data_IF_622283507901
#
_entry.id   IF_622283507901
#
_cell.length_a   1.000
_cell.length_b   1.000
_cell.length_c   1.000
_cell.angle_alpha   90.00
_cell.angle_beta   90.00
_cell.angle_gamma   90.00
#
_symmetry.space_group_name_H-M   'P 1'
#
loop_
_entity.id
_entity.type
_entity.pdbx_description
1 polymer ?
#
# COMPACT_ATOMS: atom_id res chain seq x y z
N UNK A 1 -83.69 -26.75 -8.89
CA UNK A 1 -82.63 -27.44 -9.34
C UNK A 1 -82.65 -26.84 -10.82
N UNK A 2 -82.92 -25.01 -10.79
CA UNK A 2 -83.28 -24.15 -11.48
C UNK A 2 -82.35 -22.75 -11.68
N UNK A 3 -81.24 -23.34 -10.59
CA UNK A 3 -79.83 -21.90 -10.73
C UNK A 3 -78.69 -22.08 -11.28
N UNK A 4 -78.38 -23.21 -11.93
CA UNK A 4 -77.19 -22.91 -12.51
C UNK A 4 -77.40 -23.45 -13.79
N UNK A 5 -78.35 -23.09 -14.81
CA UNK A 5 -78.55 -22.90 -15.88
C UNK A 5 -78.58 -21.64 -16.71
N UNK A 6 -78.68 -20.55 -15.19
CA UNK A 6 -78.42 -19.33 -15.58
C UNK A 6 -76.62 -18.53 -15.94
N UNK A 7 -75.85 -19.66 -15.53
CA UNK A 7 -74.48 -19.07 -15.40
C UNK A 7 -73.96 -19.30 -16.94
N UNK A 8 -74.81 -20.59 -17.63
CA UNK A 8 -73.93 -20.96 -18.99
C UNK A 8 -74.60 -20.30 -20.36
N UNK A 9 -75.32 -19.08 -19.67
CA UNK A 9 -75.67 -18.29 -20.80
C UNK A 9 -75.33 -16.26 -20.45
N UNK A 10 -74.12 -16.29 -19.93
CA UNK A 10 -73.83 -14.92 -19.59
C UNK A 10 -72.89 -14.73 -20.26
N UNK A 11 -72.94 -14.03 -21.44
CA UNK A 11 -71.83 -13.77 -21.89
C UNK A 11 -71.20 -12.17 -21.55
N UNK A 12 -71.82 -11.35 -20.65
CA UNK A 12 -71.69 -10.27 -20.01
C UNK A 12 -70.53 -10.37 -19.28
N UNK A 13 -69.97 -11.25 -18.98
CA UNK A 13 -68.31 -11.91 -18.23
C UNK A 13 -67.58 -11.97 -18.61
N UNK A 14 -67.47 -11.77 -20.73
CA UNK A 14 -66.52 -12.26 -21.37
C UNK A 14 -65.19 -11.05 -21.11
N UNK A 15 -65.16 -10.12 -20.60
CA UNK A 15 -64.21 -8.78 -20.48
C UNK A 15 -63.36 -9.39 -18.90
N UNK A 16 -63.85 -9.76 -18.38
CA UNK A 16 -63.17 -9.80 -17.15
C UNK A 16 -62.67 -11.35 -17.13
N UNK A 17 -62.89 -12.07 -17.79
CA UNK A 17 -62.11 -13.66 -18.45
C UNK A 17 -60.80 -13.28 -19.00
N UNK A 18 -61.51 -12.54 -20.13
CA UNK A 18 -60.21 -12.35 -21.30
C UNK A 18 -59.18 -10.99 -20.77
N UNK A 19 -59.58 -10.45 -19.93
CA UNK A 19 -58.41 -9.74 -19.14
C UNK A 19 -57.62 -10.54 -18.24
N UNK A 20 -58.02 -11.42 -17.45
CA UNK A 20 -57.90 -12.33 -16.14
C UNK A 20 -56.76 -13.40 -17.49
N UNK A 21 -57.15 -13.57 -18.52
CA UNK A 21 -55.95 -15.12 -19.55
C UNK A 21 -54.62 -13.37 -19.90
N UNK A 22 -55.10 -12.28 -20.15
CA UNK A 22 -54.25 -11.45 -20.75
C UNK A 22 -53.03 -11.05 -20.03
N UNK A 23 -53.40 -10.95 -18.44
CA UNK A 23 -53.04 -10.23 -17.17
C UNK A 23 -51.69 -11.25 -17.14
N UNK A 24 -52.12 -12.29 -17.07
CA UNK A 24 -51.03 -13.41 -16.53
C UNK A 24 -49.27 -13.45 -17.52
N UNK A 25 -49.98 -13.51 -19.35
CA UNK A 25 -47.75 -13.37 -19.48
C UNK A 25 -47.93 -12.18 -19.73
N UNK A 26 -48.18 -10.74 -19.51
CA UNK A 26 -47.95 -9.83 -19.25
C UNK A 26 -47.40 -9.42 -17.56
N UNK A 27 -48.24 -10.06 -16.40
CA UNK A 27 -47.16 -10.08 -14.98
C UNK A 27 -46.13 -10.92 -14.92
N UNK A 28 -46.10 -12.37 -16.23
CA UNK A 28 -44.89 -13.14 -15.94
C UNK A 28 -43.49 -12.21 -16.86
N UNK A 29 -44.05 -11.40 -17.66
CA UNK A 29 -43.16 -10.28 -18.29
C UNK A 29 -42.44 -9.54 -17.88
N UNK A 30 -43.30 -9.02 -16.62
CA UNK A 30 -43.06 -7.86 -15.94
C UNK A 30 -41.90 -8.38 -14.82
N UNK A 31 -42.76 -9.51 -14.36
CA UNK A 31 -41.64 -10.34 -13.59
C UNK A 31 -40.50 -10.45 -13.63
N UNK A 32 -40.10 -10.97 -14.88
CA UNK A 32 -38.98 -11.20 -15.33
C UNK A 32 -37.87 -10.33 -15.83
N UNK A 33 -38.67 -9.31 -16.37
CA UNK A 33 -38.25 -7.95 -16.05
C UNK A 33 -37.42 -7.15 -14.89
N UNK A 34 -38.21 -7.13 -13.84
CA UNK A 34 -37.54 -7.03 -12.28
C UNK A 34 -36.75 -7.79 -12.17
N UNK A 35 -36.51 -9.07 -12.32
CA UNK A 35 -35.73 -10.18 -11.83
C UNK A 35 -34.48 -9.82 -12.72
N UNK A 36 -34.33 -9.60 -13.96
CA UNK A 36 -33.39 -9.05 -14.76
C UNK A 36 -32.61 -7.91 -14.20
N UNK A 37 -33.47 -6.92 -14.30
CA UNK A 37 -32.70 -5.49 -13.65
C UNK A 37 -32.44 -5.42 -12.40
N UNK A 38 -33.10 -6.28 -11.71
CA UNK A 38 -32.41 -6.62 -9.96
C UNK A 38 -31.14 -7.01 -10.17
N UNK A 39 -30.57 -8.50 -10.61
CA UNK A 39 -29.94 -9.17 -11.27
C UNK A 39 -29.21 -8.19 -11.60
N UNK A 40 -29.18 -7.57 -12.79
CA UNK A 40 -28.14 -6.79 -13.64
C UNK A 40 -27.56 -5.87 -12.46
N UNK A 41 -28.07 -5.27 -11.89
CA UNK A 41 -27.72 -4.37 -10.73
C UNK A 41 -26.58 -4.60 -9.80
N UNK A 42 -27.31 -6.04 -9.22
CA UNK A 42 -26.33 -6.89 -7.90
C UNK A 42 -24.96 -7.62 -8.90
N UNK A 43 -25.14 -8.09 -10.29
CA UNK A 43 -23.82 -7.89 -10.98
C UNK A 43 -23.16 -6.78 -10.82
N UNK A 44 -23.55 -5.54 -10.79
CA UNK A 44 -22.76 -4.80 -11.90
C UNK A 44 -22.16 -3.98 -10.28
N UNK A 45 -22.85 -3.81 -8.79
CA UNK A 45 -21.88 -3.90 -7.77
C UNK A 45 -21.17 -4.96 -7.47
N UNK A 46 -21.46 -6.16 -7.90
CA UNK A 46 -20.38 -6.82 -7.82
C UNK A 46 -19.18 -7.23 -8.54
N UNK A 47 -19.33 -6.28 -9.56
CA UNK A 47 -18.05 -6.12 -10.54
C UNK A 47 -17.28 -4.91 -10.06
N UNK A 48 -17.78 -4.44 -9.79
CA UNK A 48 -17.59 -2.64 -8.51
C UNK A 48 -16.53 -3.03 -7.28
N UNK A 49 -17.37 -3.71 -6.66
CA UNK A 49 -16.94 -4.26 -5.67
C UNK A 49 -15.24 -5.40 -5.86
N UNK A 50 -15.00 -6.59 -6.58
CA UNK A 50 -14.00 -6.94 -7.12
C UNK A 50 -13.15 -5.96 -7.91
N UNK A 51 -13.29 -5.36 -8.51
CA UNK A 51 -12.32 -4.02 -8.98
C UNK A 51 -11.86 -3.55 -7.70
N UNK A 52 -12.49 -2.78 -7.16
CA UNK A 52 -11.86 -2.29 -5.77
C UNK A 52 -10.82 -2.75 -4.71
N UNK A 53 -11.71 -4.21 -4.78
CA UNK A 53 -10.73 -4.97 -3.74
C UNK A 53 -9.26 -5.33 -4.39
N UNK A 54 -9.38 -5.70 -5.57
CA UNK A 54 -8.39 -6.05 -6.66
C UNK A 54 -7.33 -4.48 -6.69
N UNK A 55 -7.49 -3.52 -6.51
CA UNK A 55 -6.72 -2.42 -6.82
C UNK A 55 -6.26 -2.63 -5.05
N UNK A 56 -7.09 -2.60 -4.27
CA UNK A 56 -6.50 -2.63 -2.74
C UNK A 56 -5.38 -3.30 -2.80
N UNK A 57 -5.52 -4.94 -3.18
CA UNK A 57 -4.80 -5.66 -2.83
C UNK A 57 -3.66 -5.56 -3.54
N UNK A 58 -3.53 -5.16 -5.26
CA UNK A 58 -2.81 -4.89 -5.86
C UNK A 58 -1.34 -3.59 -5.45
N UNK A 59 -2.27 -2.44 -4.34
CA UNK A 59 -1.50 -1.81 -3.82
C UNK A 59 -0.24 -2.16 -2.63
N UNK A 60 -1.32 -3.80 -1.90
CA UNK A 60 -0.45 -3.71 -0.97
C UNK A 60 -0.02 -5.89 -1.05
N UNK A 61 -0.06 -6.15 -2.12
CA UNK A 61 1.08 -7.50 -2.41
C UNK A 61 1.59 -7.48 -2.49
N UNK A 62 2.89 -8.67 -1.62
CA UNK A 62 4.29 -9.10 -1.81
C UNK A 62 4.34 -10.19 -2.46
N UNK A 63 5.54 -10.52 -2.89
CA UNK A 63 5.61 -11.80 -3.48
C UNK A 63 5.15 -13.14 -2.25
N UNK A 64 6.02 -12.55 -1.04
CA UNK A 64 6.06 -13.55 -0.28
C UNK A 64 4.87 -13.98 0.84
N UNK A 65 3.43 -13.13 0.37
CA UNK A 65 2.35 -12.78 1.01
C UNK A 65 1.70 -14.32 1.05
N UNK A 66 1.29 -15.16 2.06
CA UNK A 66 0.39 -16.42 2.03
C UNK A 66 -1.04 -16.02 1.25
N UNK A 67 -1.49 -16.72 0.86
CA UNK A 67 -2.70 -16.92 0.26
C UNK A 67 -3.89 -16.50 0.71
N UNK A 68 -3.62 -17.11 2.13
CA UNK A 68 -4.71 -16.18 2.97
C UNK A 68 -4.86 -15.04 3.67
N UNK A 69 -3.60 -14.53 3.44
CA UNK A 69 -3.66 -13.00 3.64
C UNK A 69 -4.03 -12.69 2.59
N UNK A 70 -3.92 -12.72 1.38
CA UNK A 70 -4.18 -11.94 0.13
C UNK A 70 -5.91 -12.38 0.35
N UNK A 71 -6.09 -13.37 0.45
CA UNK A 71 -7.71 -13.50 0.42
C UNK A 71 -8.61 -13.09 1.28
N UNK A 72 -7.97 -12.47 3.06
CA UNK A 72 -8.60 -11.76 4.04
C UNK A 72 -8.20 -10.32 3.78
N UNK A 73 -7.39 -9.58 3.22
CA UNK A 73 -7.28 -8.61 2.75
C UNK A 73 -8.24 -8.16 1.46
N UNK A 74 -8.55 -8.82 0.30
CA UNK A 74 -9.36 -8.54 -0.75
C UNK A 74 -10.66 -8.39 0.07
N UNK A 75 -10.62 -9.47 0.89
CA UNK A 75 -12.50 -9.42 1.72
C UNK A 75 -12.89 -8.38 2.45
N UNK A 76 -11.66 -7.79 3.13
CA UNK A 76 -11.98 -6.74 3.85
C UNK A 76 -12.67 -5.84 2.67
N UNK A 77 -12.03 -5.60 1.58
CA UNK A 77 -12.47 -4.56 0.90
C UNK A 77 -13.69 -4.57 -0.12
N UNK A 78 -13.78 -6.13 -0.40
CA UNK A 78 -14.76 -6.73 -0.69
C UNK A 78 -16.31 -6.38 -0.48
N UNK A 79 -16.18 -6.67 0.96
CA UNK A 79 -17.45 -6.35 1.84
C UNK A 79 -17.76 -4.95 2.39
N UNK A 80 -16.70 -3.96 2.62
CA UNK A 80 -17.17 -3.07 2.75
C UNK A 80 -17.52 -2.47 1.52
N UNK A 81 -17.12 -2.68 0.48
CA UNK A 81 -17.99 -1.96 -1.08
C UNK A 81 -19.13 -2.66 -1.44
N UNK A 82 -19.05 -3.99 -1.02
CA UNK A 82 -20.88 -4.53 -0.75
C UNK A 82 -21.51 -3.58 -0.36
N UNK A 83 -21.07 -3.45 1.35
CA UNK A 83 -21.84 -2.48 2.25
C UNK A 83 -22.99 -1.71 2.17
N UNK A 84 -22.13 -0.72 1.33
CA UNK A 84 -22.81 0.04 0.62
C UNK A 84 -23.90 1.00 0.23
N UNK A 85 -25.10 -0.31 -0.25
CA UNK A 85 -25.87 -0.41 -0.48
C UNK A 85 -27.38 -1.20 -0.29
N UNK A 86 -27.01 -2.19 0.64
CA UNK A 86 -27.81 -2.83 1.49
C UNK A 86 -27.70 -4.10 1.71
N UNK A 87 -26.95 -4.32 3.05
CA UNK A 87 -26.50 -5.57 3.95
C UNK A 87 -28.19 -6.34 4.28
N UNK A 88 -29.45 -6.01 4.26
CA UNK A 88 -30.34 -7.13 4.07
C UNK A 88 -30.70 -7.79 2.96
N UNK A 89 -30.65 -7.20 1.87
CA UNK A 89 -31.02 -7.64 0.49
C UNK A 89 -29.86 -8.87 0.17
N UNK A 90 -28.99 -9.01 0.41
CA UNK A 90 -27.89 -9.14 -0.07
C UNK A 90 -27.45 -10.78 1.20
N UNK A 91 -28.22 -10.67 2.68
CA UNK A 91 -27.59 -11.88 3.18
C UNK A 91 -28.29 -13.04 3.09
N UNK A 92 -27.21 -13.93 2.54
CA UNK A 92 -27.08 -15.62 2.32
C UNK A 92 -27.37 -15.68 0.58
N UNK A 93 -27.17 -14.39 0.49
CA UNK A 93 -27.23 -14.23 -1.45
C UNK A 93 -25.96 -14.45 -2.24
N UNK A 94 -25.09 -13.66 -1.38
CA UNK A 94 -23.85 -13.96 -1.71
C UNK A 94 -22.99 -15.02 -1.58
N UNK A 95 -21.91 -15.89 -2.71
CA UNK A 95 -21.27 -16.55 -2.35
C UNK A 95 -19.91 -16.34 -1.96
N UNK A 96 -19.00 -17.30 -1.92
CA UNK A 96 -17.49 -17.46 -0.57
C UNK A 96 -16.57 -16.75 -2.15
N UNK A 97 -16.08 -15.39 -1.46
CA UNK A 97 -15.43 -14.58 -2.72
C UNK A 97 -14.24 -15.39 -2.50
N UNK A 98 -13.11 -15.57 -3.17
CA UNK A 98 -12.28 -15.78 -3.87
C UNK A 98 -11.22 -14.73 -4.31
N UNK A 99 -9.96 -15.10 -3.63
CA UNK A 99 -8.82 -13.93 -4.67
C UNK A 99 -7.44 -15.00 -4.33
N UNK A 100 -7.06 -15.22 -5.93
CA UNK A 100 -5.87 -16.32 -6.35
C UNK A 100 -4.77 -15.01 -6.54
N UNK A 101 -3.21 -15.37 -5.80
CA UNK A 101 -2.26 -14.38 -6.65
C UNK A 101 -1.57 -15.38 -7.67
N UNK A 102 -1.03 -14.91 -8.77
CA UNK A 102 -0.21 -16.13 -9.81
C UNK A 102 0.83 -15.20 -10.23
N UNK A 103 1.59 -15.93 -10.77
CA UNK A 103 2.68 -14.91 -12.21
C UNK A 103 4.31 -15.35 -11.64
N UNK A 104 5.16 -14.36 -12.10
CA UNK A 104 6.33 -14.40 -11.84
C UNK A 104 7.19 -13.33 -11.69
N UNK A 105 8.57 -13.61 -11.31
CA UNK A 105 9.01 -11.75 -10.45
C UNK A 105 9.16 -11.02 -12.05
N UNK A 106 8.57 -11.09 -12.89
CA UNK A 106 8.51 -10.03 -13.76
C UNK A 106 7.11 -9.16 -14.11
N UNK A 107 6.20 -9.80 -13.64
CA UNK A 107 4.77 -9.77 -13.55
C UNK A 107 3.88 -10.71 -12.15
N UNK A 108 3.21 -10.08 -11.50
CA UNK A 108 2.17 -11.29 -10.54
C UNK A 108 0.55 -10.58 -10.97
N UNK A 109 -0.36 -11.40 -11.01
CA UNK A 109 -1.93 -11.31 -11.14
C UNK A 109 -2.64 -11.73 -10.82
N UNK A 110 -3.27 -11.16 -9.40
CA UNK A 110 -4.43 -11.19 -8.60
C UNK A 110 -5.90 -12.13 -9.42
N UNK A 111 -6.38 -12.62 -8.93
CA UNK A 111 -7.56 -13.21 -9.89
C UNK A 111 -8.54 -13.15 -8.78
N UNK A 112 -9.82 -12.29 -8.77
CA UNK A 112 -10.78 -12.28 -7.67
C UNK A 112 -12.03 -12.77 -8.28
N UNK A 113 -13.20 -13.41 -7.68
CA UNK A 113 -14.32 -13.60 -8.13
C UNK A 113 -15.06 -14.26 -7.01
N UNK A 114 -16.48 -13.76 -7.03
CA UNK A 114 -17.86 -13.72 -6.37
C UNK A 114 -18.94 -14.51 -7.05
N UNK A 115 -20.33 -14.63 -6.65
CA UNK A 115 -21.41 -14.53 -7.22
C UNK A 115 -22.74 -14.42 -6.21
N UNK A 116 -23.81 -14.05 -7.21
CA UNK A 116 -24.77 -13.19 -6.17
C UNK A 116 -25.96 -14.14 -6.81
N UNK A 117 -26.66 -14.76 -5.71
CA UNK A 117 -28.18 -15.17 -6.37
C UNK A 117 -29.31 -14.66 -6.03
N UNK A 118 -30.22 -13.74 -6.47
CA UNK A 118 -31.34 -13.31 -6.22
C UNK A 118 -32.78 -14.30 -6.71
N UNK A 119 -33.42 -14.75 -5.43
CA UNK A 119 -34.32 -15.44 -5.52
C UNK A 119 -35.18 -14.42 -6.60
N UNK A 120 -36.00 -15.20 -7.79
CA UNK A 120 -37.15 -15.37 -8.57
C UNK A 120 -37.76 -14.23 -7.57
N UNK A 121 -39.05 -13.73 -8.68
CA UNK A 121 -40.20 -12.84 -8.30
C UNK A 121 -41.29 -14.23 -8.53
N UNK A 122 -41.45 -14.94 -9.53
CA UNK A 122 -41.65 -16.34 -9.58
C UNK A 122 -41.53 -17.09 -8.37
N UNK A 123 -42.24 -17.69 -8.10
CA UNK A 123 -41.79 -18.55 -6.25
C UNK A 123 -41.51 -19.96 -6.87
N UNK A 124 -41.92 -19.72 -7.97
CA UNK A 124 -41.26 -21.42 -8.17
C UNK A 124 -40.22 -21.43 -9.76
N UNK A 125 -39.72 -20.42 -9.93
CA UNK A 125 -38.45 -20.34 -10.91
C UNK A 125 -37.17 -20.50 -9.96
N UNK A 126 -36.15 -21.24 -10.86
CA UNK A 126 -35.07 -20.98 -10.43
C UNK A 126 -34.37 -19.81 -10.02
N UNK A 127 -33.88 -19.80 -8.86
CA UNK A 127 -32.83 -18.29 -8.78
C UNK A 127 -32.38 -17.56 -9.85
N UNK A 128 -32.17 -16.41 -10.51
CA UNK A 128 -31.19 -15.54 -11.13
C UNK A 128 -29.67 -15.67 -10.31
N UNK A 129 -28.49 -16.26 -11.27
CA UNK A 129 -27.62 -16.03 -10.63
C UNK A 129 -26.25 -15.21 -11.66
N UNK A 130 -25.65 -14.21 -10.46
CA UNK A 130 -24.70 -13.63 -11.89
C UNK A 130 -23.66 -14.16 -11.24
N UNK A 131 -21.94 -14.57 -11.69
CA UNK A 131 -20.87 -14.72 -11.56
C UNK A 131 -19.85 -13.25 -11.90
N UNK A 132 -18.88 -12.95 -11.12
CA UNK A 132 -18.23 -12.02 -11.70
C UNK A 132 -16.55 -12.27 -11.37
N UNK A 133 -15.87 -11.88 -12.30
CA UNK A 133 -14.65 -11.93 -12.09
C UNK A 133 -13.29 -10.50 -12.12
N UNK A 134 -12.39 -10.47 -11.35
CA UNK A 134 -11.57 -9.07 -12.11
C UNK A 134 -10.43 -9.47 -11.73
N UNK A 135 -9.37 -8.93 -12.50
CA UNK A 135 -7.81 -9.53 -12.11
C UNK A 135 -7.01 -7.96 -12.32
N UNK A 136 -5.94 -8.34 -11.95
CA UNK A 136 -5.36 -7.07 -11.44
C UNK A 136 -3.19 -7.60 -11.41
N UNK A 137 -2.91 -6.68 -12.71
CA UNK A 137 -1.51 -6.89 -12.73
C UNK A 137 -1.06 -6.11 -11.64
N UNK A 138 0.15 -6.81 -11.29
CA UNK A 138 1.18 -6.05 -10.20
C UNK A 138 2.54 -6.01 -11.04
N UNK A 139 3.46 -5.03 -10.86
CA UNK A 139 4.33 -4.96 -11.46
C UNK A 139 5.51 -4.90 -10.04
N UNK A 140 6.75 -5.22 -9.93
CA UNK A 140 7.54 -5.24 -9.11
C UNK A 140 7.96 -3.47 -9.42
N UNK A 141 7.89 -3.15 -8.29
CA UNK A 141 8.47 -1.96 -7.45
C UNK A 141 9.95 -1.48 -8.09
N UNK A 142 10.28 -0.07 -8.43
CA UNK A 142 12.15 -0.13 -8.61
C UNK A 142 12.44 -0.38 -7.13
N UNK A 143 13.77 -0.35 -6.77
CA UNK A 143 14.36 -0.18 -5.56
C UNK A 143 14.60 0.47 -4.90
N UNK A 144 14.14 1.14 -3.64
CA UNK A 144 14.10 2.31 -3.39
C UNK A 144 15.40 2.62 -2.69
N UNK A 145 16.23 3.21 -2.67
CA UNK A 145 17.38 3.84 -1.50
C UNK A 145 16.85 4.59 -0.64
N UNK A 146 16.12 5.28 -0.28
CA UNK A 146 15.75 5.99 0.51
C UNK A 146 13.84 5.89 0.90
N UNK A 147 13.54 5.40 1.33
CA UNK A 147 12.37 5.17 1.66
C UNK A 147 11.38 5.57 3.02
N UNK A 148 10.57 6.75 3.20
CA UNK A 148 10.43 7.39 4.15
C UNK A 148 8.78 6.82 4.32
N UNK A 149 8.68 6.38 5.71
CA UNK A 149 7.22 5.58 5.43
C UNK A 149 5.75 5.79 6.39
N UNK A 150 6.30 7.34 7.11
CA UNK A 150 5.39 8.03 7.60
C UNK A 150 4.16 8.62 6.73
N UNK A 151 3.19 8.48 6.89
CA UNK A 151 2.21 8.67 6.05
C UNK A 151 1.49 10.51 5.79
N UNK A 152 1.96 11.27 7.21
CA UNK A 152 1.63 12.45 7.11
C UNK A 152 2.96 13.26 7.52
N UNK A 153 3.62 13.39 7.90
CA UNK A 153 5.55 13.74 8.04
C UNK A 153 5.61 15.22 6.52
N UNK A 154 5.24 16.19 7.17
CA UNK A 154 5.95 17.16 6.43
C UNK A 154 7.30 17.20 6.28
N UNK A 155 7.89 17.07 4.57
CA UNK A 155 9.19 17.10 4.47
C UNK A 155 9.91 15.48 4.70
N UNK A 156 8.62 14.67 4.66
CA UNK A 156 9.41 13.83 5.26
C UNK A 156 10.96 13.08 4.54
N UNK A 157 10.86 13.30 3.29
CA UNK A 157 12.54 13.38 2.96
C UNK A 157 12.44 15.27 2.57
N UNK A 158 13.80 15.61 3.57
CA UNK A 158 14.42 16.89 3.42
C UNK A 158 15.13 16.86 3.01
N UNK A 159 15.98 17.81 2.21
CA UNK A 159 17.01 17.81 1.09
C UNK A 159 17.67 19.35 1.08
N UNK A 160 18.20 20.05 2.18
CA UNK A 160 18.43 21.37 2.48
C UNK A 160 20.00 21.39 2.64
N UNK A 161 20.20 22.74 1.97
CA UNK A 161 21.62 23.62 2.32
C UNK A 161 22.06 23.68 0.63
N UNK A 162 23.39 22.67 0.67
CA UNK A 162 24.12 23.16 -0.28
C UNK A 162 25.10 21.63 -0.42
N UNK A 163 24.51 21.08 -0.06
CA UNK A 163 24.27 19.16 -0.07
C UNK A 163 24.35 18.29 -1.77
N UNK A 164 25.26 17.72 -2.28
CA UNK A 164 25.13 17.06 -3.58
C UNK A 164 25.16 15.31 -2.91
N UNK A 165 23.26 14.87 -3.79
CA UNK A 165 23.14 13.42 -3.33
C UNK A 165 22.76 13.05 -4.42
N UNK A 166 23.48 11.79 -4.37
CA UNK A 166 23.49 11.30 -5.80
C UNK A 166 23.28 9.54 -5.00
N UNK A 167 22.02 9.16 -6.34
CA UNK A 167 21.81 7.79 -6.01
C UNK A 167 21.34 6.93 -7.07
N UNK A 168 22.22 6.35 -7.42
CA UNK A 168 22.48 5.88 -9.00
C UNK A 168 21.86 4.64 -8.58
N UNK A 169 20.83 4.76 -10.10
CA UNK A 169 19.73 3.41 -10.46
C UNK A 169 18.80 2.86 -9.13
N UNK A 170 18.64 4.32 -7.84
CA UNK A 170 17.95 3.64 -7.12
C UNK A 170 16.75 5.06 -7.13
N UNK A 171 15.04 4.77 -6.28
CA UNK A 171 14.40 5.98 -6.08
C UNK A 171 14.45 5.83 -4.67
N UNK A 172 13.89 7.88 -4.51
CA UNK A 172 13.41 8.08 -3.75
C UNK A 172 12.15 8.01 -3.07
N UNK A 173 11.66 7.15 -2.47
CA UNK A 173 9.85 7.00 -2.26
C UNK A 173 9.85 7.62 -0.54
N UNK A 174 8.69 8.64 -0.83
CA UNK A 174 8.02 8.52 0.15
C UNK A 174 6.41 8.61 0.73
N UNK A 175 5.95 8.06 1.76
CA UNK A 175 4.41 7.91 2.06
C UNK A 175 3.83 8.61 2.56
N UNK A 176 4.30 9.82 2.88
CA UNK A 176 3.34 11.21 3.07
C UNK A 176 2.47 11.32 2.30
N UNK A 177 1.59 12.03 2.44
CA UNK A 177 0.62 12.00 1.85
C UNK A 177 0.94 14.25 1.72
N UNK A 178 1.63 14.70 2.72
CA UNK A 178 2.29 16.00 2.55
C UNK A 178 1.97 16.98 1.21
N UNK A 179 2.01 18.22 1.24
CA UNK A 179 2.11 18.74 -0.50
C UNK A 179 4.06 18.63 -0.53
N UNK A 180 4.76 18.78 0.50
CA UNK A 180 6.01 19.00 0.12
C UNK A 180 6.63 17.65 0.95
N UNK A 181 6.10 16.53 0.52
CA UNK A 181 6.76 14.94 0.99
C UNK A 181 7.84 14.84 1.03
N UNK A 182 8.91 15.53 -0.42
CA UNK A 182 9.87 15.31 -0.82
C UNK A 182 9.94 16.68 -0.93
N UNK A 183 10.98 17.45 -0.12
CA UNK A 183 11.39 18.90 -0.41
C UNK A 183 12.64 18.70 -0.19
N UNK A 184 13.18 20.04 -1.41
CA UNK A 184 14.66 20.10 -1.93
C UNK A 184 14.69 21.78 -1.88
N UNK A 185 15.22 22.12 -0.44
CA UNK A 185 15.69 23.35 -0.44
C UNK A 185 17.01 23.94 -0.78
N UNK A 186 17.31 25.12 -1.19
CA UNK A 186 18.69 26.07 -0.89
C UNK A 186 19.43 25.25 -2.37
N UNK A 187 20.70 25.17 -2.38
CA UNK A 187 21.54 24.77 -3.21
C UNK A 187 22.03 23.43 -3.67
N UNK A 188 21.02 22.53 -2.69
CA UNK A 188 21.10 21.10 -2.90
C UNK A 188 21.00 20.49 -4.74
N UNK A 189 21.62 19.15 -4.26
CA UNK A 189 21.29 18.75 -6.02
C UNK A 189 21.11 17.62 -5.59
N UNK A 190 19.79 17.08 -6.39
CA UNK A 190 19.92 15.80 -6.23
C UNK A 190 20.12 14.92 -7.57
N UNK A 191 20.81 13.65 -7.64
CA UNK A 191 21.08 12.45 -9.10
C UNK A 191 19.89 11.54 -8.28
N UNK A 192 18.87 11.05 -9.53
CA UNK A 192 18.34 9.63 -8.75
C UNK A 192 17.70 9.07 -9.90
N UNK A 193 17.12 7.76 -9.65
CA UNK A 193 16.36 6.88 -10.91
C UNK A 193 15.14 7.88 -10.93
N UNK A 194 14.29 7.95 -9.75
CA UNK A 194 13.07 8.33 -9.91
C UNK A 194 12.72 9.14 -8.02
N UNK A 195 11.53 9.94 -8.02
CA UNK A 195 11.16 10.22 -7.03
C UNK A 195 10.01 9.66 -6.91
N UNK A 196 9.39 9.09 -6.05
CA UNK A 196 8.07 8.83 -6.08
C UNK A 196 7.25 8.56 -4.97
N UNK A 197 6.07 9.78 -4.79
CA UNK A 197 5.43 10.13 -3.68
C UNK A 197 4.01 9.75 -3.26
N UNK A 198 3.42 10.06 -2.06
CA UNK A 198 2.21 9.86 -1.95
C UNK A 198 1.31 11.36 -2.04
N UNK A 199 2.41 12.33 -1.31
CA UNK A 199 1.40 13.38 -1.32
C UNK A 199 2.81 14.62 -2.41
N UNK A 200 3.27 15.60 -2.70
CA UNK A 200 3.96 16.20 -3.54
C UNK A 200 5.23 16.46 -3.30
N UNK A 201 6.04 17.71 -4.07
CA UNK A 201 7.22 17.73 -3.84
C UNK A 201 7.59 18.88 -4.36
N UNK A 202 8.53 19.27 -3.83
CA UNK A 202 9.14 21.04 -3.81
C UNK A 202 10.45 21.02 -4.35
N UNK A 203 11.11 21.31 -5.35
CA UNK A 203 12.11 21.78 -5.85
C UNK A 203 12.88 20.83 -6.53
N UNK A 204 12.40 19.59 -6.90
CA UNK A 204 12.80 18.56 -7.43
C UNK A 204 12.76 18.85 -9.35
N UNK A 205 13.51 20.12 -9.96
CA UNK A 205 12.96 20.24 -11.09
C UNK A 205 14.58 20.76 -11.37
N UNK A 206 14.94 20.22 -12.52
CA UNK A 206 16.05 21.16 -13.56
C UNK A 206 15.92 22.18 -13.28
N UNK A 207 17.81 22.80 -13.19
CA UNK A 207 18.92 22.12 -12.74
C UNK A 207 18.98 21.62 -11.50
N UNK A 208 17.89 21.68 -10.72
CA UNK A 208 18.35 21.51 -8.83
C UNK A 208 18.40 20.09 -9.27
N UNK A 209 17.75 18.94 -9.73
CA UNK A 209 17.37 17.93 -9.68
C UNK A 209 17.55 16.78 -11.02
N UNK A 210 18.29 15.58 -11.44
CA UNK A 210 18.41 14.63 -12.50
C UNK A 210 17.94 13.79 -11.95
N UNK A 211 16.44 13.56 -12.90
CA UNK A 211 15.86 12.75 -12.71
C UNK A 211 16.09 11.57 -14.13
N UNK A 212 16.20 10.14 -14.18
CA UNK A 212 16.12 9.49 -15.01
C UNK A 212 14.72 9.17 -15.50
N UNK A 213 13.54 9.77 -14.71
CA UNK A 213 12.27 9.52 -15.21
C UNK A 213 11.55 10.75 -15.77
N UNK A 214 12.65 11.86 -15.95
CA UNK A 214 12.17 13.17 -16.16
C UNK A 214 11.10 14.12 -14.87
N UNK A 215 10.64 13.54 -14.82
CA UNK A 215 9.60 14.55 -13.59
C UNK A 215 9.51 13.35 -12.26
N UNK A 216 9.30 13.96 -10.81
CA UNK A 216 8.58 13.17 -9.61
C UNK A 216 7.28 12.66 -10.55
N UNK A 217 7.08 11.58 -9.42
CA UNK A 217 6.27 10.72 -9.61
C UNK A 217 5.12 10.99 -7.87
N UNK A 218 4.38 11.98 -8.13
CA UNK A 218 3.35 12.71 -7.19
C UNK A 218 2.14 11.84 -7.33
N UNK A 219 1.38 12.32 -6.20
CA UNK A 219 -0.10 10.89 -6.11
C UNK A 219 0.20 9.74 -6.27
N UNK A 220 1.03 9.21 -5.62
CA UNK A 220 1.73 7.32 -5.89
C UNK A 220 0.34 6.65 -4.86
N UNK A 221 0.20 5.64 -5.09
CA UNK A 221 0.13 4.96 -3.89
C UNK A 221 1.25 4.70 -3.16
N UNK A 222 1.10 4.41 -1.52
CA UNK A 222 2.16 4.37 -0.34
C UNK A 222 3.09 3.19 -1.24
N UNK A 223 4.36 3.29 -1.18
CA UNK A 223 5.25 2.25 -0.86
C UNK A 223 5.25 1.66 0.20
N UNK A 224 5.42 -0.12 0.12
CA UNK A 224 5.77 -1.12 0.59
C UNK A 224 6.49 -0.96 1.93
N UNK A 225 6.61 -1.06 3.17
CA UNK A 225 8.28 -1.54 3.90
C UNK A 225 8.46 -2.91 3.68
N UNK A 226 9.77 -2.68 2.78
CA UNK A 226 10.46 -4.33 2.72
C UNK A 226 10.79 -4.54 3.74
N UNK A 227 11.18 -3.91 4.94
CA UNK A 227 12.01 -4.30 6.31
C UNK A 227 11.00 -4.13 7.36
N UNK A 228 9.34 -4.12 7.06
CA UNK A 228 8.44 -4.77 8.50
C UNK A 228 8.87 -5.98 9.07
N UNK A 229 9.53 -6.86 8.43
CA UNK A 229 9.71 -8.10 9.44
C UNK A 229 11.17 -7.82 9.69
N UNK A 230 11.86 -7.43 9.83
CA UNK A 230 13.35 -6.85 10.24
C UNK A 230 13.10 -6.27 11.54
N UNK A 231 13.40 -7.77 12.29
CA UNK A 231 13.72 -7.42 13.69
C UNK A 231 15.17 -6.99 14.02
N UNK A 232 15.24 -5.27 15.03
CA UNK A 232 16.44 -5.47 15.19
C UNK A 232 17.08 -6.28 16.36
N UNK A 233 18.35 -6.55 16.54
CA UNK A 233 19.32 -7.01 17.16
C UNK A 233 18.67 -6.54 18.77
N UNK A 234 18.80 -8.03 19.83
CA UNK A 234 18.62 -7.03 21.08
C UNK A 234 19.21 -6.21 21.91
N UNK A 235 18.92 -5.13 22.72
CA UNK A 235 19.99 -4.65 22.86
C UNK A 235 21.32 -5.50 23.84
N UNK A 236 22.49 -4.44 23.78
CA UNK A 236 23.54 -5.20 24.61
C UNK A 236 23.71 -3.87 25.71
N UNK A 237 24.97 -4.40 26.55
CA UNK A 237 25.22 -3.07 27.08
C UNK A 237 25.95 -1.73 26.86
N UNK A 238 25.70 -0.40 27.19
CA UNK A 238 26.21 0.87 26.35
C UNK A 238 27.62 0.65 26.63
N UNK A 239 28.44 0.53 25.23
CA UNK A 239 29.86 0.79 25.17
C UNK A 239 29.71 2.41 25.49
N UNK A 240 31.45 2.41 25.52
CA UNK A 240 32.24 3.60 25.85
C UNK A 240 32.41 4.16 24.38
N UNK A 241 32.25 5.48 24.23
CA UNK A 241 32.75 6.22 23.13
C UNK A 241 33.95 6.57 23.03
N UNK A 242 34.66 6.70 22.65
CA UNK A 242 36.41 6.85 23.15
C UNK A 242 36.57 8.58 22.77
N UNK A 243 37.48 8.85 23.58
CA UNK A 243 37.77 10.32 23.85
C UNK A 243 38.50 10.74 22.67
N UNK A 244 37.83 12.10 21.88
CA UNK A 244 38.81 13.08 20.58
C UNK A 244 37.69 13.38 19.82
N UNK A 245 38.57 13.67 18.75
CA UNK A 245 37.37 13.90 17.25
C UNK A 245 38.00 13.01 16.08
N UNK A 246 38.19 11.99 16.63
CA UNK A 246 38.73 11.19 15.36
C UNK A 246 38.80 9.50 16.21
N UNK A 247 37.98 8.75 16.11
CA UNK A 247 37.62 7.92 16.52
C UNK A 247 37.13 6.51 15.86
N UNK A 248 37.22 5.20 16.26
CA UNK A 248 36.52 4.57 15.65
C UNK A 248 35.69 3.67 16.77
N UNK A 249 34.40 3.23 16.53
CA UNK A 249 33.47 2.67 16.95
C UNK A 249 33.39 0.93 16.45
N UNK A 250 33.55 -0.42 17.12
CA UNK A 250 33.24 -1.23 17.03
C UNK A 250 32.08 -1.75 17.11
N UNK A 251 31.07 -2.90 16.48
CA UNK A 251 29.72 -3.02 16.76
C UNK A 251 29.49 -2.77 17.89
N UNK A 252 28.11 -2.62 18.37
CA UNK A 252 27.43 -2.85 19.37
C UNK A 252 26.09 -1.66 19.87
N UNK A 253 26.15 -1.25 21.25
CA UNK A 253 24.80 -0.59 21.38
C UNK A 253 25.38 0.55 21.89
N UNK A 254 25.72 1.93 21.50
CA UNK A 254 25.87 3.44 21.76
C UNK A 254 24.61 3.99 22.30
N UNK A 255 24.59 4.40 23.58
CA UNK A 255 23.08 4.72 24.46
C UNK A 255 23.35 6.47 24.74
N UNK A 256 22.67 7.65 24.25
CA UNK A 256 22.48 9.00 25.02
C UNK A 256 23.59 9.67 24.75
N UNK A 257 24.34 9.86 23.64
CA UNK A 257 25.52 10.12 23.66
C UNK A 257 25.21 11.49 22.54
N UNK A 258 25.99 12.10 22.05
CA UNK A 258 26.44 12.94 20.75
C UNK A 258 27.36 12.43 20.14
N UNK A 259 27.63 11.68 18.86
CA UNK A 259 28.99 11.77 18.11
C UNK A 259 29.44 12.64 17.26
N UNK A 260 30.46 12.74 17.43
CA UNK A 260 30.80 14.02 16.86
C UNK A 260 32.54 13.51 16.18
N UNK A 261 33.00 14.72 15.70
CA UNK A 261 34.26 14.92 14.93
C UNK A 261 34.35 13.41 13.73
N UNK A 262 35.58 12.68 13.54
CA UNK A 262 35.76 12.24 12.52
C UNK A 262 35.08 10.18 12.70
N UNK A 263 33.78 10.14 12.62
CA UNK A 263 33.39 8.62 13.20
C UNK A 263 33.95 7.60 12.17
N UNK A 264 34.59 6.59 12.28
CA UNK A 264 34.78 5.23 11.90
C UNK A 264 33.85 4.17 12.43
N UNK A 265 33.42 3.43 11.66
CA UNK A 265 32.74 2.16 12.28
C UNK A 265 33.20 1.24 11.86
N UNK A 266 33.63 0.13 12.26
CA UNK A 266 34.19 -1.41 12.40
C UNK A 266 33.08 -1.87 11.42
N UNK A 267 33.39 -2.83 10.42
CA UNK A 267 32.42 -3.67 9.86
C UNK A 267 31.49 -4.46 11.43
N UNK A 268 30.41 -4.19 10.95
CA UNK A 268 28.92 -5.15 11.63
C UNK A 268 27.81 -4.07 12.13
N UNK A 269 27.28 -5.05 13.49
CA UNK A 269 25.65 -4.29 13.41
C UNK A 269 25.95 -2.96 14.71
N UNK A 270 25.17 -1.79 14.62
CA UNK A 270 25.16 -1.20 15.64
C UNK A 270 23.90 -0.35 15.83
N UNK A 271 23.51 -0.82 17.33
CA UNK A 271 22.26 -0.06 17.96
C UNK A 271 22.38 1.50 18.74
N UNK A 272 22.16 2.38 17.90
CA UNK A 272 22.45 3.84 18.35
C UNK A 272 20.84 3.90 19.28
N UNK A 273 21.05 4.17 20.53
CA UNK A 273 19.61 4.59 21.18
C UNK A 273 19.41 5.99 22.34
N UNK A 274 19.01 6.84 22.03
CA UNK A 274 18.49 8.48 22.53
C UNK A 274 19.78 8.74 21.96
N UNK A 275 21.12 8.69 20.40
CA UNK A 275 22.13 9.32 20.14
C UNK A 275 22.24 9.41 18.91
N UNK A 276 22.63 10.78 18.79
CA UNK A 276 22.73 12.03 18.07
C UNK A 276 23.53 11.57 17.32
N UNK A 277 24.01 10.77 15.88
CA UNK A 277 25.16 11.25 15.60
C UNK A 277 25.26 12.74 14.36
N UNK A 278 26.44 13.09 14.85
CA UNK A 278 26.32 14.84 14.33
C UNK A 278 28.05 15.14 13.84
N UNK A 279 28.34 14.55 12.84
CA UNK A 279 30.20 14.95 12.56
C UNK A 279 30.67 16.30 13.17
N UNK A 280 29.90 16.98 12.96
CA UNK A 280 29.76 18.79 13.06
C UNK A 280 31.10 19.32 11.98
N UNK A 281 31.07 20.06 11.57
CA UNK A 281 31.74 21.34 10.40
C UNK A 281 32.46 20.63 9.60
N UNK A 282 33.39 19.87 9.70
CA UNK A 282 34.35 19.15 8.69
C UNK A 282 34.32 17.79 8.86
N UNK A 283 33.50 17.08 9.40
CA UNK A 283 33.38 15.94 10.45
C UNK A 283 33.29 14.65 9.47
N UNK A 284 33.45 13.31 9.61
CA UNK A 284 32.91 12.22 8.45
C UNK A 284 32.28 11.07 9.53
N UNK A 285 31.45 10.28 8.71
CA UNK A 285 31.17 9.60 8.99
C UNK A 285 31.50 8.19 8.03
N UNK A 286 32.23 6.94 8.55
CA UNK A 286 32.61 6.28 7.49
C UNK A 286 32.63 4.61 7.95
N UNK A 287 32.02 3.82 6.74
CA UNK A 287 31.64 2.13 7.73
C UNK A 287 31.75 1.18 6.42
N UNK A 288 32.06 0.42 6.41
CA UNK A 288 31.67 -0.38 5.54
C UNK A 288 31.48 -1.85 5.88
N UNK A 289 30.42 -2.35 4.89
CA UNK A 289 29.31 -3.35 5.73
C UNK A 289 28.74 -3.23 7.34
N UNK A 290 28.65 -2.15 7.32
CA UNK A 290 27.80 -1.48 8.75
C UNK A 290 26.72 -1.49 8.80
N UNK A 291 25.56 -1.88 9.92
CA UNK A 291 24.10 -1.56 9.42
C UNK A 291 23.64 -1.08 11.25
N UNK A 292 23.06 0.45 11.21
CA UNK A 292 23.04 1.16 12.18
C UNK A 292 21.67 1.11 11.73
N UNK A 293 20.87 0.74 13.54
CA UNK A 293 19.79 0.62 13.99
C UNK A 293 19.54 2.24 14.76
N UNK A 294 18.52 3.22 14.48
CA UNK A 294 18.33 4.20 15.19
C UNK A 294 16.99 3.85 16.16
N UNK A 295 17.59 3.64 17.41
CA UNK A 295 16.28 3.62 18.15
C UNK A 295 15.64 4.34 19.23
N UNK A 296 14.88 4.63 19.45
CA UNK A 296 14.42 5.18 21.09
C UNK A 296 15.32 7.04 20.72
N UNK A 297 14.67 7.82 20.02
CA UNK A 297 15.00 9.27 19.64
C UNK A 297 16.24 9.47 18.80
N UNK A 298 16.87 8.24 18.75
CA UNK A 298 18.34 8.17 17.86
C UNK A 298 18.14 8.84 16.50
N UNK A 299 19.04 10.02 16.27
CA UNK A 299 18.59 10.93 15.20
C UNK A 299 20.28 10.25 14.14
N UNK A 300 20.47 10.84 12.75
CA UNK A 300 21.40 11.55 12.23
C UNK A 300 21.54 12.88 12.01
N UNK A 301 21.73 13.38 11.31
CA UNK A 301 22.37 15.13 11.48
C UNK A 301 23.35 15.06 10.77
N UNK A 302 23.65 15.92 9.65
CA UNK A 302 24.20 16.02 8.53
C UNK A 302 23.79 17.17 8.69
N UNK A 303 25.49 18.12 8.40
CA UNK A 303 25.18 19.60 7.79
C UNK A 303 26.38 19.89 7.25
N UNK A 304 26.33 21.24 6.64
CA UNK A 304 27.23 21.74 6.13
C UNK A 304 28.75 21.21 5.15
N UNK A 305 29.70 21.07 5.89
CA UNK A 305 30.87 20.03 4.54
C UNK A 305 31.24 18.60 5.55
N UNK A 306 30.29 17.93 5.99
CA UNK A 306 30.19 16.63 6.54
C UNK A 306 30.48 15.61 5.36
N UNK A 307 30.84 14.77 5.68
CA UNK A 307 31.18 13.69 4.57
C UNK A 307 30.87 12.11 5.46
N UNK A 308 29.11 11.30 4.34
CA UNK A 308 29.04 10.46 4.68
C UNK A 308 29.80 9.10 3.97
N UNK A 309 30.08 8.07 4.18
CA UNK A 309 30.37 7.10 3.68
C UNK A 309 29.83 5.78 4.12
N UNK A 310 29.30 5.50 3.57
CA UNK A 310 28.85 3.89 4.63
C UNK A 310 28.07 2.80 3.46
N UNK A 311 28.31 1.86 3.76
CA UNK A 311 28.18 0.34 3.16
C UNK A 311 27.30 -0.30 3.69
N UNK A 312 25.73 -0.84 3.43
CA UNK A 312 25.17 -2.34 4.40
C UNK A 312 26.37 -3.49 4.07
N UNK A 313 26.07 -4.29 4.70
CA UNK A 313 26.76 -5.82 4.89
C UNK A 313 26.39 -6.71 3.45
N UNK A 314 27.20 -7.35 2.91
CA UNK A 314 26.74 -8.14 1.56
C UNK A 314 26.19 -9.34 2.11
N UNK A 315 25.91 -9.66 3.38
CA UNK A 315 25.21 -11.14 3.89
C UNK A 315 25.22 -10.96 5.55
N UNK A 316 24.24 -12.09 5.41
CA UNK A 316 23.61 -12.27 6.55
C UNK A 316 22.18 -11.20 7.14
N UNK A 317 21.66 -12.00 8.25
CA UNK A 317 20.35 -11.15 8.14
C UNK A 317 20.20 -9.96 8.02
N UNK A 318 21.02 -8.85 7.91
CA UNK A 318 20.45 -6.95 7.73
C UNK A 318 21.46 -7.11 6.56
N UNK A 319 21.63 -7.92 5.57
CA UNK A 319 22.49 -7.78 4.01
C UNK A 319 21.50 -6.56 3.66
N UNK A 320 22.22 -5.56 2.75
CA UNK A 320 21.66 -4.33 2.38
C UNK A 320 20.68 -3.68 2.71
N UNK A 321 21.12 -3.32 4.26
CA UNK A 321 20.25 -2.33 5.03
C UNK A 321 21.40 -1.45 5.48
N UNK A 322 21.47 -0.18 5.53
CA UNK A 322 22.98 0.55 5.96
C UNK A 322 22.55 1.57 7.05
N UNK A 323 21.05 2.04 7.29
CA UNK A 323 20.28 2.64 8.22
C UNK A 323 18.87 2.31 8.34
N UNK A 324 18.68 1.63 9.11
CA UNK A 324 17.17 1.16 10.05
C UNK A 324 16.77 2.21 10.87
N UNK A 325 15.67 2.53 11.33
CA UNK A 325 14.89 3.61 12.11
C UNK A 325 14.13 3.02 12.29
N UNK A 326 13.68 2.32 13.56
CA UNK A 326 12.28 2.48 14.47
C UNK A 326 11.32 2.98 13.97
N UNK A 327 10.10 1.90 13.94
CA UNK A 327 8.98 2.32 13.14
C UNK A 327 8.01 2.91 14.26
N UNK A 328 8.78 3.46 15.60
CA UNK A 328 8.33 4.17 16.68
C UNK A 328 9.09 5.23 16.91
N UNK A 329 9.95 5.46 16.29
CA UNK A 329 10.81 6.90 16.19
C UNK A 329 10.67 7.83 14.99
N UNK A 330 10.37 8.97 15.76
CA UNK A 330 10.19 10.18 15.33
C UNK A 330 10.48 10.92 14.93
N UNK A 331 11.93 10.53 15.27
CA UNK A 331 13.11 11.53 15.24
C UNK A 331 13.54 11.95 13.38
N UNK A 332 13.52 13.64 13.43
CA UNK A 332 14.55 14.11 12.02
C UNK A 332 15.71 13.24 11.33
N UNK A 333 15.73 12.30 10.55
CA UNK A 333 16.89 12.14 9.92
C UNK A 333 17.30 13.29 8.63
N UNK A 334 18.33 14.22 9.04
CA UNK A 334 18.59 15.41 8.50
C UNK A 334 19.75 15.24 8.00
#
# INVERSE_FOLDING_TARGET
>A
MFALRGFWSSEHGNFAMTTAVAMLPIMIGLAGAVDLIGTSHDASQLQNSLDAAGLAIGTKFSPDMAAGDVQELGLQFFAANMSVADQQEYLGSVSAFAATASGSPSAYFISLSSSISRPSFISASAPWQASRSASVKVKPGAQACVLALDPHASAAVNLQGSTNVSMDNCVIAANSDASDSVNRGGSALVSAGCVSTVGGTSGLLPPSASLACGTPHEHRYASFDPLADVVPPPYTLCLPVPNGKTYTLSPGTYCDKTLSGDITLDPGVYIMRGTTIKPGGNGSLAGQGVTIFLMESAEIYINANEKVNLSPPTSGPYAGITIFQDHGNTSALT
#
